data_IF_772495206071
#
_entry.id   IF_772495206071
#
_cell.length_a   1.000
_cell.length_b   1.000
_cell.length_c   1.000
_cell.angle_alpha   90.00
_cell.angle_beta   90.00
_cell.angle_gamma   90.00
#
_symmetry.space_group_name_H-M   'P 1'
#
loop_
_entity.id
_entity.type
_entity.pdbx_description
1 polymer ?
#
# COMPACT_ATOMS: atom_id res chain seq x y z
N UNK A 1 -8.52 -35.98 -4.96
CA UNK A 1 -7.78 -34.58 -3.87
C UNK A 1 -8.18 -33.16 -5.13
N UNK A 2 -9.13 -32.58 -4.44
CA UNK A 2 -9.81 -31.19 -4.80
C UNK A 2 -9.04 -30.53 -4.56
N UNK A 3 -7.84 -29.55 -6.15
CA UNK A 3 -7.43 -28.37 -5.67
C UNK A 3 -8.34 -26.96 -4.75
N UNK A 4 -7.40 -26.83 -3.66
CA UNK A 4 -8.24 -25.59 -3.27
C UNK A 4 -7.45 -24.63 -4.15
N UNK A 5 -8.82 -23.37 -4.23
CA UNK A 5 -8.88 -22.33 -5.21
C UNK A 5 -7.72 -21.20 -4.40
N UNK A 6 -6.99 -20.61 -5.41
CA UNK A 6 -6.15 -19.88 -4.63
C UNK A 6 -6.47 -18.61 -5.47
N UNK A 7 -6.45 -17.38 -4.57
CA UNK A 7 -6.66 -16.24 -5.15
C UNK A 7 -5.87 -14.80 -4.87
N UNK A 8 -5.15 -14.82 -5.98
CA UNK A 8 -3.85 -13.43 -6.14
C UNK A 8 -4.66 -12.36 -5.91
N UNK A 9 -4.19 -11.03 -5.05
CA UNK A 9 -5.22 -9.77 -5.02
C UNK A 9 -3.84 -8.34 -5.25
N UNK A 10 -3.96 -8.08 -6.18
CA UNK A 10 -3.18 -6.48 -5.96
C UNK A 10 -3.62 -5.34 -5.88
N UNK A 11 -3.21 -4.07 -6.12
CA UNK A 11 -3.24 -2.84 -5.44
C UNK A 11 -5.17 -2.51 -6.12
N UNK A 12 -5.44 -2.57 -7.11
CA UNK A 12 -6.62 -2.76 -7.89
C UNK A 12 -7.61 -2.95 -6.96
N UNK A 13 -7.78 -4.44 -6.39
CA UNK A 13 -8.70 -5.05 -5.38
C UNK A 13 -9.07 -3.96 -4.47
N UNK A 14 -7.72 -2.84 -4.00
CA UNK A 14 -7.63 -2.41 -2.88
C UNK A 14 -8.79 -1.17 -3.90
N UNK A 15 -8.49 -0.99 -4.26
CA UNK A 15 -9.21 0.11 -4.93
C UNK A 15 -10.60 -0.14 -5.45
N UNK A 16 -10.81 -1.43 -5.88
CA UNK A 16 -12.26 -1.69 -6.14
C UNK A 16 -13.11 -1.41 -4.42
N UNK A 17 -12.56 -1.83 -3.66
CA UNK A 17 -13.74 -1.89 -2.25
C UNK A 17 -13.46 -0.55 -1.99
N UNK A 18 -12.85 0.40 -2.11
CA UNK A 18 -12.47 1.69 -2.07
C UNK A 18 -11.89 2.64 -2.92
N UNK A 19 -12.09 4.09 -3.37
CA UNK A 19 -11.63 4.16 -4.83
C UNK A 19 -10.57 5.34 -3.96
N UNK A 20 -10.75 5.98 -2.77
CA UNK A 20 -9.53 6.21 -2.48
C UNK A 20 -7.85 5.58 -2.20
N UNK A 21 -8.38 4.23 -2.00
CA UNK A 21 -6.62 3.31 -2.03
C UNK A 21 -5.97 3.46 -3.08
N UNK A 22 -4.26 3.94 -3.14
CA UNK A 22 -3.51 4.21 -4.55
C UNK A 22 -3.32 3.13 -4.90
N UNK A 23 -3.24 3.10 -6.16
CA UNK A 23 -2.69 2.11 -7.19
C UNK A 23 -0.85 2.86 -7.03
N UNK A 24 0.00 1.98 -7.59
CA UNK A 24 1.57 2.23 -7.83
C UNK A 24 1.66 3.19 -8.29
N UNK A 25 0.65 3.98 -9.38
CA UNK A 25 1.31 5.12 -9.94
C UNK A 25 0.24 6.44 -9.67
N UNK A 26 -0.85 6.61 -8.98
CA UNK A 26 -1.31 7.30 -7.98
C UNK A 26 -0.59 7.67 -6.44
N UNK A 27 0.28 6.53 -5.79
CA UNK A 27 0.95 6.71 -4.65
C UNK A 27 2.33 7.52 -5.69
N UNK A 28 3.02 7.09 -6.33
CA UNK A 28 4.03 7.75 -6.67
C UNK A 28 3.73 8.91 -7.10
N UNK A 29 2.66 9.60 -7.81
CA UNK A 29 2.28 10.75 -7.67
C UNK A 29 1.94 11.27 -6.70
N UNK A 30 1.39 10.60 -5.64
CA UNK A 30 1.13 11.55 -4.02
C UNK A 30 2.22 11.65 -3.26
N UNK A 31 3.17 10.72 -3.15
CA UNK A 31 4.41 10.64 -2.55
C UNK A 31 5.07 11.77 -3.09
N UNK A 32 5.46 11.82 -4.34
CA UNK A 32 6.10 13.19 -5.55
C UNK A 32 5.00 14.48 -4.85
N UNK A 33 4.40 14.57 -5.13
CA UNK A 33 3.77 16.08 -4.69
C UNK A 33 3.99 16.31 -3.09
N UNK A 34 3.86 15.03 -2.11
CA UNK A 34 4.10 15.87 -0.64
C UNK A 34 5.61 16.29 -0.89
N UNK A 35 6.35 15.61 -1.45
CA UNK A 35 8.01 16.01 -1.43
C UNK A 35 8.07 17.27 -1.95
N UNK A 36 7.29 17.65 -2.96
CA UNK A 36 7.70 19.32 -3.87
C UNK A 36 6.75 20.25 -2.75
N UNK A 37 6.07 19.72 -1.79
CA UNK A 37 5.29 20.60 -1.01
C UNK A 37 5.95 20.64 0.28
N UNK A 38 6.56 19.73 0.78
CA UNK A 38 7.26 19.94 2.40
C UNK A 38 8.73 20.91 1.98
N UNK A 39 9.02 20.59 0.67
CA UNK A 39 10.39 21.49 0.34
C UNK A 39 11.75 20.85 1.49
N UNK A 40 11.51 19.77 1.94
CA UNK A 40 12.80 19.22 2.46
C UNK A 40 14.03 18.70 2.18
N UNK A 41 13.52 18.17 0.45
CA UNK A 41 14.36 17.41 -0.04
C UNK A 41 14.27 17.33 -1.26
N UNK A 42 15.57 17.10 -2.43
CA UNK A 42 15.12 17.04 -3.85
C UNK A 42 15.72 15.07 -3.87
N UNK A 43 14.67 14.86 -5.17
CA UNK A 43 15.00 13.64 -5.44
C UNK A 43 16.26 13.86 -6.73
N UNK A 44 17.44 12.38 -6.53
CA UNK A 44 18.62 12.78 -6.94
C UNK A 44 18.68 12.65 -8.69
N UNK A 45 18.93 13.24 -9.52
CA UNK A 45 18.66 12.65 -11.22
C UNK A 45 19.14 11.20 -10.99
N UNK A 46 18.25 10.37 -11.99
CA UNK A 46 17.33 10.83 -12.95
C UNK A 46 15.99 11.21 -12.53
N UNK A 47 15.69 10.48 -11.60
CA UNK A 47 13.95 10.57 -10.44
C UNK A 47 13.45 12.11 -10.70
N UNK A 48 14.43 12.67 -10.48
CA UNK A 48 13.96 14.57 -10.71
C UNK A 48 13.10 14.78 -11.85
N UNK A 49 13.07 14.27 -13.06
CA UNK A 49 12.78 14.36 -14.24
C UNK A 49 11.91 13.69 -14.93
N UNK A 50 11.02 13.29 -14.15
CA UNK A 50 9.57 12.23 -14.71
C UNK A 50 9.86 11.18 -15.36
N UNK A 51 11.12 10.46 -15.93
CA UNK A 51 11.68 9.70 -16.71
C UNK A 51 11.40 8.18 -16.35
N UNK A 52 11.42 8.15 -14.60
CA UNK A 52 11.62 7.22 -13.92
C UNK A 52 10.26 7.68 -12.74
N UNK A 53 8.96 7.80 -13.14
CA UNK A 53 8.20 7.90 -12.12
C UNK A 53 7.14 6.47 -11.92
N UNK A 54 8.29 5.95 -10.98
CA UNK A 54 8.30 4.50 -10.36
C UNK A 54 8.69 4.29 -9.22
N UNK A 55 7.97 4.91 -7.86
CA UNK A 55 8.66 4.83 -6.40
C UNK A 55 9.48 3.65 -6.06
N UNK A 56 8.82 1.86 -7.12
CA UNK A 56 9.67 1.24 -6.50
C UNK A 56 11.23 1.11 -7.47
N UNK A 57 11.47 1.98 -8.32
CA UNK A 57 12.72 1.78 -8.73
C UNK A 57 13.21 3.27 -8.03
N UNK A 58 12.60 4.01 -7.39
CA UNK A 58 13.32 4.87 -6.30
C UNK A 58 14.13 4.17 -5.30
N UNK A 59 12.95 3.41 -4.29
CA UNK A 59 13.19 2.53 -3.48
C UNK A 59 14.29 1.50 -3.63
N UNK A 60 14.47 1.44 -4.84
CA UNK A 60 15.45 -0.09 -5.28
C UNK A 60 16.91 1.00 -5.34
N UNK A 61 16.48 1.76 -5.80
CA UNK A 61 18.08 2.52 -5.90
C UNK A 61 18.80 3.16 -4.57
N UNK A 62 17.72 4.18 -4.22
CA UNK A 62 18.19 4.62 -2.52
C UNK A 62 18.11 3.80 -1.42
N UNK A 63 17.85 2.58 -1.58
CA UNK A 63 17.70 1.36 -0.47
C UNK A 63 19.34 0.51 -0.83
N UNK A 64 20.24 0.62 -1.90
CA UNK A 64 21.20 0.15 -2.20
C UNK A 64 22.21 0.85 -1.67
N UNK A 65 23.69 0.41 -1.44
CA UNK A 65 24.58 1.10 -1.52
C UNK A 65 25.45 0.75 -3.14
N UNK A 66 25.60 2.29 -3.46
CA UNK A 66 26.22 2.39 -5.25
C UNK A 66 27.81 2.48 -5.20
N UNK A 67 28.24 1.39 -5.93
CA UNK A 67 29.92 0.96 -5.86
C UNK A 67 30.66 2.19 -5.74
N UNK A 68 30.09 3.56 -7.04
CA UNK A 68 30.27 4.59 -7.49
C UNK A 68 30.17 5.93 -6.69
N UNK A 69 29.39 5.89 -5.19
CA UNK A 69 29.20 7.03 -4.60
C UNK A 69 29.48 6.89 -3.24
N UNK A 70 30.25 7.65 -2.77
CA UNK A 70 31.01 7.36 -1.60
C UNK A 70 29.98 7.35 -0.33
N UNK A 71 30.73 6.90 0.98
CA UNK A 71 29.76 6.46 2.20
C UNK A 71 28.99 7.43 2.64
N UNK A 72 29.14 8.86 2.38
CA UNK A 72 28.35 9.99 2.82
C UNK A 72 26.97 10.23 1.70
N UNK A 73 27.14 10.09 0.44
CA UNK A 73 26.16 10.22 -0.17
C UNK A 73 25.50 8.65 -0.41
N UNK A 74 25.25 7.46 -0.14
CA UNK A 74 25.39 6.09 0.04
C UNK A 74 24.47 6.26 1.47
N UNK A 75 24.64 7.27 2.40
CA UNK A 75 24.13 7.33 3.43
C UNK A 75 22.64 8.71 3.25
N UNK A 76 23.64 9.72 2.54
CA UNK A 76 22.12 10.45 2.26
C UNK A 76 21.07 9.74 1.57
N UNK A 77 21.36 8.85 0.44
CA UNK A 77 20.46 7.98 -0.34
C UNK A 77 19.32 7.02 0.67
N UNK A 78 20.34 6.94 1.73
CA UNK A 78 19.14 5.72 2.34
C UNK A 78 18.56 6.73 3.29
N UNK A 79 18.87 7.52 3.95
CA UNK A 79 18.22 8.45 4.59
C UNK A 79 16.72 9.02 3.85
N UNK A 80 16.99 9.23 2.32
CA UNK A 80 15.93 9.57 1.60
C UNK A 80 14.77 8.28 1.06
N UNK A 81 15.34 7.39 1.46
CA UNK A 81 14.91 5.92 1.54
C UNK A 81 13.42 5.98 2.56
N UNK A 82 14.24 5.71 3.81
CA UNK A 82 13.69 5.86 4.51
C UNK A 82 12.65 6.97 4.91
N UNK A 83 12.61 8.58 4.26
CA UNK A 83 11.95 9.76 4.31
C UNK A 83 10.50 9.42 3.42
N UNK A 84 10.83 8.71 2.07
CA UNK A 84 10.19 7.98 0.80
C UNK A 84 9.41 7.09 1.79
N UNK A 85 9.51 6.47 2.64
CA UNK A 85 8.83 4.88 3.24
C UNK A 85 7.96 5.84 4.16
N UNK A 86 7.74 6.82 4.58
CA UNK A 86 6.97 7.20 5.94
C UNK A 86 5.87 8.27 5.30
N UNK A 87 6.41 8.40 4.25
CA UNK A 87 5.32 9.26 3.04
C UNK A 87 4.58 8.20 2.22
N UNK A 88 5.01 6.65 2.14
CA UNK A 88 4.11 6.07 2.19
C UNK A 88 3.29 5.47 2.76
N UNK A 89 3.98 5.04 3.93
CA UNK A 89 2.88 4.36 5.34
C UNK A 89 2.02 6.00 5.52
N UNK A 90 2.42 7.10 5.75
CA UNK A 90 1.39 7.97 5.78
C UNK A 90 0.21 8.25 5.02
N UNK A 91 0.33 7.90 3.44
CA UNK A 91 -0.63 7.96 2.57
C UNK A 91 -1.71 6.87 2.70
N UNK A 92 -0.49 5.66 2.67
CA UNK A 92 -1.70 4.07 3.19
C UNK A 92 -2.43 4.28 3.83
N UNK A 93 -1.99 4.58 5.47
CA UNK A 93 -2.72 4.44 6.54
C UNK A 93 -3.94 5.87 6.39
N UNK A 94 -3.96 6.91 5.88
CA UNK A 94 -4.79 7.87 5.87
C UNK A 94 -5.58 7.30 4.34
N UNK A 95 -5.64 6.74 3.71
CA UNK A 95 -6.61 6.16 2.82
C UNK A 95 -7.39 4.72 3.47
N UNK A 96 -6.60 3.94 3.84
CA UNK A 96 -7.24 2.85 4.58
C UNK A 96 -7.96 2.99 5.89
N UNK A 97 -7.58 4.03 6.63
CA UNK A 97 -8.47 4.47 7.38
C UNK A 97 -10.13 5.33 7.16
N UNK A 98 -9.77 6.40 6.08
CA UNK A 98 -10.73 6.81 5.26
C UNK A 98 -12.05 5.37 4.87
N UNK A 99 -11.05 4.77 4.33
CA UNK A 99 -11.89 3.37 3.65
C UNK A 99 -13.01 2.92 4.70
N UNK A 100 -12.18 2.52 5.48
CA UNK A 100 -12.37 1.70 7.28
C UNK A 100 -13.60 2.70 7.96
N UNK A 101 -13.80 4.40 7.56
CA UNK A 101 -14.70 4.91 8.07
C UNK A 101 -15.96 5.03 6.95
N UNK A 102 -16.01 3.87 5.74
CA UNK A 102 -17.31 3.42 5.14
C UNK A 102 -17.90 2.56 5.32
N UNK A 103 -19.24 2.33 5.21
CA UNK A 103 -19.70 1.11 4.99
C UNK A 103 -19.01 -0.03 4.22
N UNK A 104 -18.58 -1.00 4.43
CA UNK A 104 -17.91 -2.09 3.67
C UNK A 104 -19.11 -2.18 2.82
N UNK A 105 -18.44 -2.81 1.61
CA UNK A 105 -18.99 -2.79 0.43
C UNK A 105 -19.49 -4.13 0.46
N UNK A 106 -20.96 -5.09 0.31
CA UNK A 106 -21.85 -5.97 0.41
C UNK A 106 -21.17 -7.15 -0.30
N UNK A 107 -20.66 -6.83 -1.72
CA UNK A 107 -20.17 -8.01 -2.44
C UNK A 107 -18.58 -8.47 -2.08
N UNK A 108 -18.24 -7.39 -0.95
CA UNK A 108 -16.82 -7.92 -0.32
C UNK A 108 -17.31 -8.82 0.79
N UNK A 109 -17.78 -8.58 1.54
CA UNK A 109 -18.40 -9.88 2.80
C UNK A 109 -19.09 -11.20 1.98
N UNK A 110 -19.47 -11.01 0.63
CA UNK A 110 -19.82 -12.40 0.15
C UNK A 110 -18.60 -13.10 -0.19
N UNK A 111 -17.95 -12.15 -0.83
CA UNK A 111 -16.51 -12.86 -1.61
C UNK A 111 -15.78 -13.17 -0.46
N UNK A 112 -15.97 -12.86 0.52
CA UNK A 112 -14.78 -13.01 1.84
C UNK A 112 -15.39 -14.49 2.47
N UNK A 113 -16.79 -14.43 2.54
CA UNK A 113 -17.51 -15.59 2.93
C UNK A 113 -17.70 -17.26 2.28
N UNK A 114 -17.20 -16.77 0.71
CA UNK A 114 -16.78 -17.90 -0.13
C UNK A 114 -16.04 -17.93 0.03
N UNK A 115 -14.51 -17.27 0.12
CA UNK A 115 -13.38 -17.80 0.24
C UNK A 115 -13.19 -18.85 1.78
N UNK A 116 -13.91 -18.28 2.69
CA UNK A 116 -13.38 -19.00 4.15
C UNK A 116 -14.37 -20.70 4.03
N UNK A 117 -15.71 -20.44 3.14
CA UNK A 117 -16.58 -21.64 3.38
C UNK A 117 -15.81 -22.36 2.00
N UNK A 118 -15.01 -22.17 1.28
CA UNK A 118 -14.04 -22.87 0.20
C UNK A 118 -12.53 -23.41 0.67
N UNK A 119 -12.46 -22.69 2.02
CA UNK A 119 -10.83 -23.14 2.69
C UNK A 119 -9.94 -22.42 1.55
N UNK A 120 -10.20 -21.29 0.64
CA UNK A 120 -9.05 -20.47 -0.14
C UNK A 120 -8.29 -20.21 0.21
N UNK A 121 -6.92 -19.76 -0.55
CA UNK A 121 -5.71 -19.52 0.02
C UNK A 121 -6.14 -18.02 -1.05
N UNK A 122 -5.89 -16.74 0.15
CA UNK A 122 -5.75 -15.48 -0.33
C UNK A 122 -4.55 -15.03 -0.19
N UNK A 123 -3.71 -14.66 -1.67
CA UNK A 123 -2.23 -13.62 -1.37
C UNK A 123 -2.97 -12.84 -1.82
N UNK A 124 -2.28 -11.65 -0.83
CA UNK A 124 -2.10 -10.52 -1.16
C UNK A 124 -1.02 -10.00 -1.08
N UNK A 125 -0.84 -8.77 -2.46
CA UNK A 125 0.51 -8.13 -2.46
C UNK A 125 0.28 -6.81 -2.13
N UNK A 126 -0.72 -6.01 -1.61
CA UNK A 126 -1.33 -5.00 -0.67
C UNK A 126 -0.60 -4.75 0.21
N UNK A 127 -0.33 -3.48 0.27
CA UNK A 127 0.11 -3.12 1.56
C UNK A 127 -0.87 -2.46 3.24
N UNK A 128 -2.27 -2.58 2.65
CA UNK A 128 -3.64 -2.75 3.08
C UNK A 128 -4.33 -3.67 3.62
N UNK A 129 -4.92 -3.44 5.15
CA UNK A 129 -5.41 -4.87 5.70
C UNK A 129 -6.78 -5.12 5.05
N UNK A 130 -7.48 -4.45 4.43
CA UNK A 130 -8.74 -4.03 4.22
C UNK A 130 -9.42 -5.40 3.77
N UNK A 131 -8.78 -6.34 3.24
CA UNK A 131 -9.82 -8.02 3.28
C UNK A 131 -9.19 -8.51 4.48
N UNK A 132 -8.52 -8.73 5.58
CA UNK A 132 -8.46 -9.28 6.97
C UNK A 132 -9.49 -8.53 7.49
N UNK A 133 -9.54 -7.09 7.13
CA UNK A 133 -10.27 -6.76 8.36
C UNK A 133 -12.25 -6.90 7.57
N UNK A 134 -12.33 -7.36 6.58
CA UNK A 134 -13.40 -7.88 5.65
C UNK A 134 -13.88 -9.44 6.30
N UNK A 135 -12.60 -9.71 6.83
CA UNK A 135 -13.13 -11.35 7.56
C UNK A 135 -13.21 -11.25 8.84
N UNK A 136 -12.86 -10.47 9.94
CA UNK A 136 -13.19 -10.33 11.21
C UNK A 136 -14.71 -9.98 11.35
N UNK A 137 -15.35 -9.36 10.22
CA UNK A 137 -16.78 -8.76 10.74
C UNK A 137 -16.90 -7.77 10.83
N UNK A 138 -18.25 -6.82 11.41
CA UNK A 138 -17.93 -5.79 11.99
C UNK A 138 -18.55 -6.09 12.93
N UNK A 139 -17.92 -5.66 14.60
CA UNK A 139 -18.51 -6.59 15.80
C UNK A 139 -20.22 -6.45 15.47
N UNK A 140 -20.73 -7.70 15.56
CA UNK A 140 -22.05 -8.30 16.58
C UNK A 140 -22.03 -7.33 17.87
N UNK A 141 -23.63 -6.21 17.42
CA UNK A 141 -24.08 -5.76 18.70
C UNK A 141 -24.64 -6.73 19.73
N UNK A 142 -23.97 -8.06 19.81
CA UNK A 142 -24.09 -9.13 20.76
C UNK A 142 -23.16 -8.94 21.97
N UNK A 143 -22.11 -8.11 22.03
CA UNK A 143 -21.09 -7.78 22.96
C UNK A 143 -22.08 -6.39 24.18
N UNK A 144 -23.46 -5.92 24.03
CA UNK A 144 -24.23 -5.33 24.77
C UNK A 144 -25.26 -6.15 25.87
N UNK A 145 -24.68 -6.97 26.46
CA UNK A 145 -25.86 -7.58 27.06
C UNK A 145 -24.84 -8.30 28.26
N UNK A 146 -24.58 -7.34 29.79
CA UNK A 146 -24.68 -8.01 30.77
C UNK A 146 -23.90 -6.84 31.94
#
# INVERSE_FOLDING_TARGET
MSHKDVFVLGAGFSKAIDAGMPTMKELTFEVRTRISRDGEFQLPSPFDAGAADNIELWMTYLSQNQPWLDRSENQYNRALATRIENYIVEIIREQESAALGQAMPDWLGQLVGRWVTAQATVITLNYDTLVERATVGEPSDEDGLS
#
